data_IF_342440895403
#
_entry.id   IF_342440895403
#
_cell.length_a   1.000
_cell.length_b   1.000
_cell.length_c   1.000
_cell.angle_alpha   90.00
_cell.angle_beta   90.00
_cell.angle_gamma   90.00
#
_symmetry.space_group_name_H-M   'P 1'
#
loop_
_entity.id
_entity.type
_entity.pdbx_description
1 polymer ?
#
# COMPACT_ATOMS: atom_id res chain seq x y z
N UNK A 1 15.39 0.62 10.97
CA UNK A 1 14.42 1.41 11.16
C UNK A 1 13.28 1.10 11.72
N UNK A 2 12.89 1.90 12.83
CA UNK A 2 11.48 1.73 13.49
C UNK A 2 10.19 1.75 12.41
N UNK A 3 8.74 1.04 13.21
CA UNK A 3 7.51 1.04 12.25
C UNK A 3 7.20 2.68 11.84
N UNK A 4 7.54 3.30 12.95
CA UNK A 4 7.24 4.77 12.62
C UNK A 4 8.32 5.83 11.77
N UNK A 5 9.26 5.40 11.32
CA UNK A 5 10.35 5.72 10.57
C UNK A 5 9.97 5.29 9.02
N UNK A 6 9.56 4.15 9.13
CA UNK A 6 8.68 3.35 7.42
C UNK A 6 7.74 3.52 7.58
N UNK A 7 6.77 4.27 8.46
CA UNK A 7 5.22 4.59 7.83
C UNK A 7 5.64 6.18 7.21
N UNK A 8 6.26 7.07 7.84
CA UNK A 8 6.81 8.25 7.40
C UNK A 8 7.36 8.21 5.86
N UNK A 9 8.59 7.38 5.29
CA UNK A 9 9.65 6.86 4.60
C UNK A 9 8.38 6.96 3.46
N UNK A 10 7.21 5.80 3.45
CA UNK A 10 6.27 5.59 2.62
C UNK A 10 4.94 6.47 2.46
N UNK A 11 5.22 7.28 3.18
CA UNK A 11 4.05 8.69 2.93
C UNK A 11 4.65 9.32 2.49
N UNK A 12 5.84 10.06 2.73
CA UNK A 12 6.86 11.07 1.95
C UNK A 12 6.91 10.73 0.34
N UNK A 13 7.32 9.12 -0.13
CA UNK A 13 7.28 8.10 -1.58
C UNK A 13 5.83 8.97 -2.04
N UNK A 14 4.76 8.40 -1.18
CA UNK A 14 3.64 8.83 -1.88
C UNK A 14 2.92 10.30 -1.99
N UNK A 15 3.46 11.01 -1.18
CA UNK A 15 3.31 12.34 -1.23
C UNK A 15 3.90 12.77 -2.89
N UNK A 16 5.23 12.39 -2.59
CA UNK A 16 5.88 12.78 -3.05
C UNK A 16 5.51 12.21 -5.07
N UNK A 17 5.54 10.84 -5.21
CA UNK A 17 5.05 10.79 -6.38
C UNK A 17 3.76 11.02 -7.03
N UNK A 18 2.94 11.18 -6.21
CA UNK A 18 1.40 11.32 -6.78
C UNK A 18 0.51 12.59 -6.42
N UNK A 19 1.80 13.15 -6.11
CA UNK A 19 0.56 14.82 -5.83
C UNK A 19 0.76 15.68 -6.70
N UNK A 20 1.20 14.94 -7.90
CA UNK A 20 1.19 15.56 -9.54
C UNK A 20 -0.64 15.15 -9.80
N UNK A 21 -0.64 13.93 -9.62
CA UNK A 21 -2.55 13.41 -9.66
C UNK A 21 -3.24 13.78 -8.70
N UNK A 22 -2.69 14.80 -7.89
CA UNK A 22 -3.75 14.94 -6.72
C UNK A 22 -3.88 14.42 -5.23
N UNK A 23 -3.47 13.23 -5.18
CA UNK A 23 -3.23 12.63 -4.16
C UNK A 23 -2.66 13.32 -2.85
N UNK A 24 -3.65 13.67 -2.24
CA UNK A 24 -3.48 14.23 -0.18
C UNK A 24 -3.34 12.78 0.13
N UNK A 25 -1.73 12.70 1.06
CA UNK A 25 -1.48 11.64 2.14
C UNK A 25 -1.42 12.48 3.64
N UNK A 26 -2.19 11.55 4.15
CA UNK A 26 -2.22 12.03 5.52
C UNK A 26 -1.72 11.22 6.67
N UNK A 27 -1.46 11.04 7.85
CA UNK A 27 -0.81 10.02 9.01
C UNK A 27 -1.80 9.94 10.15
N UNK A 28 -2.14 8.64 10.45
CA UNK A 28 -2.43 8.59 11.83
C UNK A 28 -4.04 8.93 11.80
N UNK A 29 -4.75 8.51 10.87
CA UNK A 29 -6.28 9.31 10.76
C UNK A 29 -7.09 8.24 11.33
N UNK A 30 -7.69 8.48 12.22
CA UNK A 30 -8.52 7.83 13.43
C UNK A 30 -10.13 7.43 12.60
N UNK A 31 -10.35 5.85 12.19
CA UNK A 31 -11.55 5.08 11.92
C UNK A 31 -12.31 4.53 12.41
N UNK A 32 -13.23 4.34 13.26
CA UNK A 32 -14.13 3.54 13.55
C UNK A 32 -13.56 2.41 14.50
N UNK A 33 -13.44 1.05 14.36
CA UNK A 33 -12.93 0.18 15.40
C UNK A 33 -12.23 -0.85 14.39
N UNK A 34 -11.13 -1.36 15.13
CA UNK A 34 -10.51 -2.82 14.45
C UNK A 34 -11.80 -3.66 14.24
N UNK A 35 -11.24 -4.85 14.08
CA UNK A 35 -12.23 -6.75 14.00
C UNK A 35 -12.61 -6.70 15.35
N UNK A 36 -11.05 -6.37 16.39
CA UNK A 36 -11.60 -6.69 17.92
C UNK A 36 -11.89 -5.60 18.98
N UNK A 37 -12.96 -4.46 18.15
CA UNK A 37 -13.28 -3.71 18.43
C UNK A 37 -12.27 -2.17 19.54
N UNK A 38 -11.16 -2.60 19.02
CA UNK A 38 -10.32 -0.91 19.47
C UNK A 38 -10.51 -0.03 18.79
N UNK A 39 -10.44 1.43 18.95
CA UNK A 39 -10.40 2.25 18.04
C UNK A 39 -9.17 2.29 17.22
N UNK A 40 -9.45 2.59 15.82
CA UNK A 40 -8.48 1.58 14.50
C UNK A 40 -8.09 2.96 14.63
N UNK A 41 -6.51 3.38 14.56
CA UNK A 41 -6.02 4.70 13.37
C UNK A 41 -4.99 3.76 12.30
N UNK A 42 -5.13 4.30 10.85
CA UNK A 42 -4.51 4.02 10.05
C UNK A 42 -3.49 4.76 10.01
N UNK A 43 -2.07 4.34 9.66
CA UNK A 43 -1.53 4.08 9.35
C UNK A 43 -0.91 5.84 8.54
N UNK A 44 -1.73 5.50 7.19
CA UNK A 44 -1.73 6.46 6.26
C UNK A 44 -2.87 6.30 5.67
N UNK A 45 -3.24 7.55 5.28
CA UNK A 45 -4.58 7.63 4.49
C UNK A 45 -4.43 8.61 2.88
N UNK A 46 -4.92 8.18 2.50
CA UNK A 46 -4.46 8.55 0.70
C UNK A 46 -5.94 9.22 0.03
N UNK A 47 -6.14 10.37 -0.10
CA UNK A 47 -7.36 10.82 -0.80
C UNK A 47 -7.00 11.70 -2.15
N UNK A 48 -7.94 11.32 -2.84
CA UNK A 48 -7.91 12.13 -4.47
C UNK A 48 -8.75 13.43 -4.13
N UNK A 49 -9.28 14.33 -4.36
CA UNK A 49 -10.08 15.12 -4.25
C UNK A 49 -10.76 15.15 -5.59
N UNK A 50 -10.39 14.86 -6.73
CA UNK A 50 -10.80 14.95 -8.12
C UNK A 50 -12.00 13.43 -8.52
N UNK A 51 -11.28 12.71 -7.47
CA UNK A 51 -11.88 11.29 -7.97
C UNK A 51 -13.08 10.42 -6.65
N UNK A 52 -12.99 11.53 -5.50
CA UNK A 52 -13.51 11.54 -4.27
C UNK A 52 -12.96 10.00 -3.58
N UNK A 53 -12.14 9.39 -3.96
CA UNK A 53 -11.61 8.06 -3.68
C UNK A 53 -10.86 8.22 -2.32
N UNK A 54 -10.80 7.13 -1.58
CA UNK A 54 -10.04 7.01 -0.59
C UNK A 54 -9.14 5.61 -0.42
N UNK A 55 -7.93 5.62 0.08
CA UNK A 55 -7.32 4.16 0.28
C UNK A 55 -6.54 4.39 1.46
N UNK A 56 -6.75 3.80 2.62
CA UNK A 56 -5.98 3.36 3.75
C UNK A 56 -5.11 2.07 3.74
N UNK A 57 -3.89 2.32 4.09
CA UNK A 57 -2.42 1.92 4.62
C UNK A 57 -2.19 1.56 5.95
N UNK A 58 -1.68 0.11 6.12
CA UNK A 58 -1.46 0.12 7.46
C UNK A 58 0.15 -0.13 7.12
N UNK A 59 0.82 -0.17 7.85
CA UNK A 59 2.55 -0.23 8.17
C UNK A 59 3.57 -1.78 8.61
N UNK A 60 4.16 -2.03 8.42
CA UNK A 60 4.35 -3.26 8.71
C UNK A 60 6.02 -3.37 8.70
N UNK A 61 6.69 -3.02 9.40
CA UNK A 61 8.46 -3.16 8.36
C UNK A 61 9.09 -4.22 10.04
N UNK A 62 9.96 -5.02 9.54
CA UNK A 62 10.49 -6.08 10.28
C UNK A 62 11.82 -6.52 9.87
N UNK A 63 12.86 -5.99 10.29
CA UNK A 63 14.29 -6.10 9.83
C UNK A 63 15.05 -7.44 10.70
N UNK A 64 14.24 -7.94 12.44
CA UNK A 64 14.89 -9.13 12.67
C UNK A 64 13.52 -9.70 12.92
N UNK A 65 13.81 -11.18 13.47
CA UNK A 65 12.94 -12.20 13.22
C UNK A 65 11.73 -11.85 14.89
N UNK A 66 10.59 -11.64 14.86
CA UNK A 66 9.89 -11.26 15.74
C UNK A 66 8.39 -11.57 15.72
N UNK A 67 7.49 -10.41 17.14
CA UNK A 67 6.39 -10.86 17.18
C UNK A 67 5.48 -10.15 16.13
N UNK A 68 6.19 -9.69 15.05
CA UNK A 68 5.35 -9.02 13.68
C UNK A 68 4.37 -10.24 13.17
N UNK A 69 5.23 -11.27 13.42
CA UNK A 69 4.94 -12.65 12.47
C UNK A 69 3.24 -13.01 12.81
N UNK A 70 3.12 -12.53 14.34
CA UNK A 70 1.75 -13.39 14.44
C UNK A 70 1.02 -12.25 14.19
N UNK A 71 0.91 -10.89 14.18
CA UNK A 71 0.00 -10.18 13.81
C UNK A 71 -0.05 -9.73 12.77
N UNK A 72 0.10 -10.41 11.64
CA UNK A 72 0.16 -9.90 10.09
C UNK A 72 -1.31 -10.40 9.33
N UNK A 73 -1.64 -11.79 10.18
CA UNK A 73 -2.73 -12.43 9.67
C UNK A 73 -4.28 -11.40 10.15
N UNK A 74 -3.83 -10.83 11.91
CA UNK A 74 -4.60 -9.60 12.59
C UNK A 74 -4.72 -8.31 11.58
N UNK A 75 -3.83 -7.99 10.71
CA UNK A 75 -3.12 -6.58 9.97
C UNK A 75 -4.11 -6.99 8.84
N UNK A 76 -4.47 -8.10 8.13
CA UNK A 76 -4.89 -8.19 6.86
C UNK A 76 -6.45 -8.00 6.94
N UNK A 77 -6.68 -9.28 8.44
CA UNK A 77 -8.24 -8.90 8.16
C UNK A 77 -8.58 -7.55 8.66
N UNK A 78 -7.74 -6.81 9.28
CA UNK A 78 -8.23 -5.71 9.75
C UNK A 78 -8.57 -4.34 8.69
N UNK A 79 -7.63 -4.60 7.58
CA UNK A 79 -7.41 -3.84 6.52
C UNK A 79 -9.21 -4.16 5.93
N UNK A 80 -9.48 -5.68 5.43
CA UNK A 80 -10.39 -6.33 5.12
C UNK A 80 -11.62 -5.82 5.44
N UNK A 81 -11.68 -5.46 6.65
CA UNK A 81 -12.93 -4.95 7.16
C UNK A 81 -13.16 -3.60 7.62
N UNK A 82 -12.37 -2.62 6.84
CA UNK A 82 -12.30 -1.18 6.35
C UNK A 82 -13.56 -1.06 5.35
N UNK A 83 -14.47 0.08 5.59
CA UNK A 83 -15.48 -0.07 4.86
C UNK A 83 -14.90 1.15 3.77
N UNK A 84 -13.70 1.49 3.17
CA UNK A 84 -12.91 1.63 1.91
C UNK A 84 -11.87 0.50 2.02
N UNK A 85 -11.39 1.08 0.60
CA UNK A 85 -10.29 -0.11 0.44
C UNK A 85 -9.21 0.56 0.75
N UNK A 86 -7.97 -0.51 1.23
CA UNK A 86 -6.76 -0.23 1.58
C UNK A 86 -6.37 -1.82 1.39
N UNK A 87 -4.66 -1.60 2.10
CA UNK A 87 -3.40 -2.76 2.03
C UNK A 87 -2.31 -2.55 3.17
N UNK A 88 -2.16 -3.71 3.72
CA UNK A 88 -0.97 -3.70 4.06
C UNK A 88 0.19 -3.89 3.89
N UNK A 89 1.12 -2.83 3.70
CA UNK A 89 2.36 -2.18 3.22
C UNK A 89 3.60 -2.72 4.15
N UNK A 90 4.45 -3.04 3.50
CA UNK A 90 5.35 -4.39 4.39
C UNK A 90 6.86 -4.15 3.91
N UNK A 91 8.13 -4.21 4.47
CA UNK A 91 9.15 -4.45 4.29
C UNK A 91 10.42 -4.85 5.37
N UNK A 92 11.35 -4.76 5.27
CA UNK A 92 12.61 -5.44 5.99
C UNK A 92 12.89 -6.99 5.58
N UNK A 93 14.35 -7.63 6.27
CA UNK A 93 14.29 -8.83 6.08
C UNK A 93 13.86 -9.81 6.79
N UNK A 94 13.35 -9.17 8.15
CA UNK A 94 12.78 -10.16 9.48
C UNK A 94 11.36 -11.10 9.77
N UNK A 95 10.57 -10.88 8.24
CA UNK A 95 9.51 -12.20 8.26
C UNK A 95 10.09 -13.27 8.21
N UNK A 96 9.63 -14.09 8.36
CA UNK A 96 9.33 -15.46 7.53
C UNK A 96 8.85 -15.86 6.84
N UNK A 97 9.61 -16.96 6.12
CA UNK A 97 8.89 -17.44 4.74
C UNK A 97 7.43 -17.77 4.70
N UNK A 98 6.89 -17.98 5.47
CA UNK A 98 5.24 -18.27 5.52
C UNK A 98 4.66 -17.11 5.87
N UNK A 99 5.08 -16.02 6.40
CA UNK A 99 4.72 -14.72 6.45
C UNK A 99 4.79 -13.86 4.97
N UNK A 100 5.83 -14.03 4.54
CA UNK A 100 6.18 -13.57 3.05
C UNK A 100 5.63 -13.92 2.17
N UNK A 101 5.32 -15.22 2.10
CA UNK A 101 4.23 -16.22 1.16
C UNK A 101 2.73 -15.66 1.25
N UNK A 102 2.40 -15.37 2.40
CA UNK A 102 0.92 -14.82 2.85
C UNK A 102 0.91 -14.01 2.45
N UNK A 103 1.52 -12.42 2.25
CA UNK A 103 1.91 -11.34 1.83
C UNK A 103 2.02 -11.00 0.41
N UNK A 104 2.76 -11.53 -0.23
CA UNK A 104 3.04 -11.85 -1.37
C UNK A 104 1.48 -12.18 -2.46
N UNK A 105 0.96 -13.62 -1.29
CA UNK A 105 -0.07 -13.99 -2.03
C UNK A 105 -1.37 -12.97 -1.84
N UNK A 106 -1.43 -12.15 -1.25
CA UNK A 106 -2.65 -11.41 -0.67
C UNK A 106 -3.06 -10.13 -1.23
N UNK A 107 -4.05 -10.01 -2.27
CA UNK A 107 -4.24 -8.38 -2.99
C UNK A 107 -4.38 -7.76 -2.07
N UNK A 108 -4.77 -7.62 -0.46
CA UNK A 108 -4.34 -6.52 0.06
C UNK A 108 -3.24 -6.58 1.04
N UNK A 109 -2.25 -6.49 0.51
CA UNK A 109 -0.86 -6.58 0.58
C UNK A 109 0.27 -5.93 -0.52
N UNK A 110 1.54 -5.13 0.00
CA UNK A 110 2.19 -4.65 -1.21
C UNK A 110 3.74 -4.97 -0.22
N UNK A 111 4.42 -5.20 -1.17
CA UNK A 111 5.65 -4.67 -0.52
C UNK A 111 6.20 -3.34 -1.03
N UNK A 112 6.76 -2.34 -0.40
CA UNK A 112 7.24 -1.40 -0.75
C UNK A 112 8.22 -0.32 0.37
N UNK A 113 9.40 -0.22 -0.44
CA UNK A 113 10.49 0.28 0.12
C UNK A 113 10.97 1.27 -0.53
N UNK A 114 10.72 2.63 -0.56
CA UNK A 114 11.58 3.37 -1.36
C UNK A 114 12.35 4.42 -0.33
N UNK A 115 13.31 4.55 -1.24
CA UNK A 115 14.52 5.44 -0.84
C UNK A 115 14.18 6.86 -0.48
N UNK A 116 14.81 7.80 0.34
CA UNK A 116 14.38 8.74 0.64
C UNK A 116 14.54 10.05 -0.34
N UNK A 117 13.37 10.81 -1.03
CA UNK A 117 13.40 11.67 -2.00
C UNK A 117 12.62 11.25 -2.95
N UNK A 118 12.58 9.64 -3.22
CA UNK A 118 12.37 9.06 -4.37
C UNK A 118 10.93 9.46 -5.28
N UNK A 119 10.84 9.49 -6.13
CA UNK A 119 9.63 10.11 -6.96
C UNK A 119 9.44 8.85 -8.11
N UNK A 120 10.01 7.99 -8.37
CA UNK A 120 10.01 6.64 -9.60
C UNK A 120 10.08 5.97 -9.50
N UNK A 121 9.10 5.10 -9.88
CA UNK A 121 8.64 3.72 -9.56
C UNK A 121 10.45 2.79 -9.35
N UNK A 122 10.13 1.62 -8.67
CA UNK A 122 11.15 0.99 -8.59
C UNK A 122 10.61 -0.48 -8.37
N UNK A 123 11.19 -1.68 -8.75
CA UNK A 123 10.99 -3.29 -8.02
C UNK A 123 10.55 -2.92 -7.16
N UNK A 124 11.06 -2.56 -6.01
CA UNK A 124 11.10 -2.35 -4.62
C UNK A 124 9.50 -1.51 -4.29
N UNK A 125 8.92 -0.51 -5.07
CA UNK A 125 7.85 0.49 -4.96
C UNK A 125 6.37 -0.16 -5.73
N UNK A 126 6.83 -0.85 -6.91
CA UNK A 126 5.73 -0.85 -7.55
C UNK A 126 4.59 -1.80 -7.24
N UNK A 127 4.78 -2.45 -6.59
CA UNK A 127 2.93 -2.95 -5.64
C UNK A 127 2.32 -1.99 -5.22
N UNK A 128 2.91 -1.27 -4.25
CA UNK A 128 1.77 -0.49 -3.59
C UNK A 128 1.57 0.54 -4.45
N UNK A 129 2.13 0.78 -5.69
CA UNK A 129 2.01 1.88 -6.65
C UNK A 129 0.99 1.33 -7.67
N UNK A 130 0.81 0.16 -7.55
CA UNK A 130 -0.16 -0.97 -8.53
C UNK A 130 -1.31 -0.65 -7.93
N UNK A 131 -1.52 -1.01 -6.95
CA UNK A 131 -2.74 -0.83 -5.58
C UNK A 131 -3.37 0.60 -5.58
N UNK A 132 -2.18 1.51 -5.21
CA UNK A 132 -3.11 3.14 -5.49
C UNK A 132 -3.17 2.92 -7.65
N UNK A 133 -3.02 2.68 -7.92
CA UNK A 133 -3.70 3.26 -9.08
C UNK A 133 -4.85 2.24 -10.01
N UNK A 134 -4.77 1.38 -9.58
CA UNK A 134 -6.14 0.48 -9.50
C UNK A 134 -7.19 1.35 -8.53
N UNK A 135 -7.05 1.30 -8.08
CA UNK A 135 -7.79 2.40 -6.72
C UNK A 135 -8.69 3.49 -7.87
N UNK A 136 -7.11 4.63 -7.56
CA UNK A 136 -8.19 5.53 -8.39
C UNK A 136 -8.04 5.80 -9.70
N UNK A 137 -7.91 4.95 -10.59
CA UNK A 137 -8.09 5.33 -11.83
C UNK A 137 -6.57 5.01 -12.69
N UNK A 138 -5.37 5.25 -12.07
CA UNK A 138 -4.14 5.46 -13.19
C UNK A 138 -3.70 4.32 -13.63
N UNK A 139 -4.85 4.32 -14.78
CA UNK A 139 -4.30 2.89 -15.92
C UNK A 139 -2.66 3.04 -16.38
N UNK A 140 -2.83 4.19 -16.73
CA UNK A 140 -1.26 4.82 -17.59
C UNK A 140 -0.01 4.49 -16.85
N UNK A 141 -0.11 4.45 -15.42
CA UNK A 141 0.70 3.31 -14.07
C UNK A 141 0.75 2.15 -14.30
N UNK A 142 -0.05 1.27 -14.65
CA UNK A 142 -0.37 -0.06 -14.64
C UNK A 142 -0.05 -0.63 -16.50
N UNK A 143 -0.61 -0.09 -17.53
CA UNK A 143 0.25 0.00 -19.03
C UNK A 143 1.19 0.71 -19.27
N UNK A 144 1.82 1.24 -18.57
CA UNK A 144 2.71 2.13 -19.38
C UNK A 144 2.82 2.72 -20.57
N UNK A 145 3.87 2.03 -21.42
CA UNK A 145 4.06 2.54 -22.69
C UNK A 145 3.08 1.06 -23.56
N UNK A 146 2.17 0.28 -22.68
CA UNK A 146 1.84 -1.11 -23.76
C UNK A 146 0.86 -0.01 -24.91
N UNK A 147 0.74 -0.45 -26.22
CA UNK A 147 -0.19 -0.61 -27.07
C UNK A 147 -1.21 -1.40 -27.10
N UNK A 148 -2.99 -1.23 -26.84
CA UNK A 148 -3.50 -2.29 -27.20
C UNK A 148 -3.66 -2.63 -28.41
N UNK A 149 -4.13 -3.94 -28.28
CA UNK A 149 -4.16 -5.27 -29.40
C UNK A 149 -5.26 -4.67 -30.35
N UNK A 150 -5.05 -4.46 -31.81
CA UNK A 150 -5.80 -3.93 -32.94
C UNK A 150 -6.84 -5.55 -32.97
N UNK A 151 -7.91 -4.97 -33.51
CA UNK A 151 -9.08 -6.11 -33.77
C UNK A 151 -8.95 -6.57 -35.23
N UNK A 152 -7.83 -6.71 -35.89
CA UNK A 152 -7.75 -7.32 -37.16
C UNK A 152 -6.62 -8.33 -37.73
N UNK A 153 -7.28 -9.03 -36.06
CA UNK A 153 -6.39 -10.55 -36.59
C UNK A 153 -7.66 -11.81 -35.82
N UNK A 154 -8.95 -11.58 -36.18
CA UNK A 154 -9.88 -12.34 -36.15
C UNK A 154 -10.53 -12.75 -37.24
N UNK A 155 -9.77 -13.24 -38.38
CA UNK A 155 -10.72 -13.98 -39.56
C UNK A 155 -9.91 -15.36 -39.61
#
# INVERSE_FOLDING_TARGET
MTGTEYANLVAAYLSSRFSPRGLKVYREVRVGKTIIGKDRCIDIFCVSEDTQKAFAIECKFQDSQGSVDEKIPYALDDVRSLPMPGCVVYAGSGFSSGVLHMLAASPHAAYCMPDPGQIVSTAETRELDHLLAVNFGWWDVLVERRVPIASERLI
#
